data_IF_872416400533
#
_entry.id   IF_872416400533
#
_cell.length_a   1.000
_cell.length_b   1.000
_cell.length_c   1.000
_cell.angle_alpha   90.00
_cell.angle_beta   90.00
_cell.angle_gamma   90.00
#
_symmetry.space_group_name_H-M   'P 1'
#
loop_
_entity.id
_entity.type
_entity.pdbx_description
1 polymer ?
#
# COMPACT_ATOMS: atom_id res chain seq x y z
N UNK A 1 -6.18 9.87 21.59
CA UNK A 1 -5.03 9.17 21.00
C UNK A 1 -5.24 7.59 20.25
N UNK A 2 -5.63 8.37 19.32
CA UNK A 2 -6.66 7.08 18.47
C UNK A 2 -5.86 6.66 16.97
N UNK A 3 -5.85 8.06 16.45
CA UNK A 3 -5.49 8.08 14.68
C UNK A 3 -4.12 7.74 15.16
N UNK A 4 -3.13 7.81 15.50
CA UNK A 4 -1.24 7.65 15.51
C UNK A 4 -1.63 5.81 15.24
N UNK A 5 -2.22 5.45 16.23
CA UNK A 5 -1.50 3.95 15.88
C UNK A 5 -2.23 3.25 14.82
N UNK A 6 -3.64 3.63 14.59
CA UNK A 6 -4.82 3.45 13.55
C UNK A 6 -3.45 3.37 11.93
N UNK A 7 -2.76 4.75 12.14
CA UNK A 7 -1.52 4.79 11.04
C UNK A 7 -0.64 3.60 10.84
N UNK A 8 -0.43 3.83 11.93
CA UNK A 8 1.21 3.06 12.30
C UNK A 8 0.98 1.25 11.63
N UNK A 9 -0.04 0.55 12.24
CA UNK A 9 -0.69 -0.19 11.81
C UNK A 9 -0.92 -0.59 10.29
N UNK A 10 -1.91 0.29 9.77
CA UNK A 10 -1.74 0.57 8.18
C UNK A 10 -0.91 0.45 7.59
N UNK A 11 0.52 1.15 8.00
CA UNK A 11 1.58 1.39 7.17
C UNK A 11 2.47 -0.08 7.47
N UNK A 12 2.11 -0.84 8.81
CA UNK A 12 2.59 -2.12 8.71
C UNK A 12 2.13 -3.17 7.68
N UNK A 13 0.75 -3.04 7.78
CA UNK A 13 0.44 -3.77 6.77
C UNK A 13 0.93 -4.20 5.95
N UNK A 14 0.36 -2.32 4.98
CA UNK A 14 1.00 -2.55 3.33
C UNK A 14 2.70 -2.55 3.57
N UNK A 15 3.82 -2.07 3.97
CA UNK A 15 5.40 -2.70 4.07
C UNK A 15 5.08 -4.18 4.30
N UNK A 16 4.32 -4.90 5.02
CA UNK A 16 4.32 -6.27 4.75
C UNK A 16 3.57 -7.26 3.31
N UNK A 17 2.96 -6.46 2.85
CA UNK A 17 2.79 -6.79 1.07
C UNK A 17 3.88 -6.59 0.42
N UNK A 18 4.34 -5.67 0.49
CA UNK A 18 5.59 -4.80 -0.03
C UNK A 18 6.65 -5.99 -0.02
N UNK A 19 6.82 -6.48 0.88
CA UNK A 19 8.10 -6.92 1.15
C UNK A 19 7.76 -8.60 0.37
N UNK A 20 6.21 -9.15 0.85
CA UNK A 20 5.57 -10.09 0.41
C UNK A 20 5.27 -10.63 -0.95
N UNK A 21 5.57 -9.48 -1.39
CA UNK A 21 5.45 -9.31 -3.29
C UNK A 21 7.03 -9.44 -3.69
N UNK A 22 7.72 -8.78 -2.78
CA UNK A 22 9.25 -9.03 -3.14
C UNK A 22 9.59 -10.20 -3.64
N UNK A 23 9.60 -10.88 -2.35
CA UNK A 23 10.18 -12.35 -1.73
C UNK A 23 9.53 -13.51 -3.15
N UNK A 24 7.97 -13.40 -3.38
CA UNK A 24 7.62 -13.95 -4.27
C UNK A 24 7.94 -13.74 -5.57
N UNK A 25 8.02 -12.61 -6.09
CA UNK A 25 9.69 -12.20 -7.14
C UNK A 25 10.85 -13.11 -7.73
N UNK A 26 10.99 -12.90 -5.94
CA UNK A 26 12.52 -13.58 -6.28
C UNK A 26 12.13 -15.50 -6.59
N UNK A 27 11.35 -15.56 -5.97
CA UNK A 27 11.00 -17.26 -6.13
C UNK A 27 10.01 -17.77 -7.05
N UNK A 28 9.63 -16.84 -7.90
CA UNK A 28 8.62 -17.77 -8.49
C UNK A 28 9.55 -18.16 -10.00
N UNK A 29 9.07 -18.65 -10.80
CA UNK A 29 9.38 -18.77 -11.95
C UNK A 29 9.14 -18.72 -13.53
N UNK A 30 8.10 -18.08 -12.93
CA UNK A 30 7.38 -17.13 -14.38
C UNK A 30 7.71 -15.92 -14.54
N UNK A 31 9.03 -15.33 -15.40
CA UNK A 31 8.62 -14.16 -15.73
C UNK A 31 7.43 -13.14 -15.58
N UNK A 32 6.59 -13.30 -16.08
CA UNK A 32 5.37 -12.40 -16.32
C UNK A 32 4.68 -12.25 -15.01
N UNK A 33 4.59 -13.24 -13.80
CA UNK A 33 4.40 -13.09 -12.35
C UNK A 33 5.08 -12.38 -11.65
N UNK A 34 6.70 -12.45 -11.80
CA UNK A 34 7.54 -11.62 -11.43
C UNK A 34 7.72 -10.63 -11.84
N UNK A 35 7.29 -10.36 -12.79
CA UNK A 35 7.45 -8.69 -13.14
C UNK A 35 5.73 -7.85 -12.52
N UNK A 36 4.74 -8.68 -12.69
CA UNK A 36 3.60 -8.36 -11.81
C UNK A 36 4.55 -7.79 -10.62
N UNK A 37 5.00 -8.87 -9.58
CA UNK A 37 4.81 -8.90 -8.24
C UNK A 37 5.83 -7.84 -7.89
N UNK A 38 6.87 -7.15 -8.73
CA UNK A 38 7.64 -6.57 -8.68
C UNK A 38 7.17 -5.03 -8.78
N UNK A 39 5.86 -5.19 -9.57
CA UNK A 39 4.87 -3.59 -10.11
C UNK A 39 4.14 -3.51 -9.21
N UNK A 40 3.52 -4.64 -8.14
CA UNK A 40 2.88 -4.06 -6.79
C UNK A 40 3.65 -4.13 -5.71
N UNK A 41 4.90 -4.44 -5.69
CA UNK A 41 5.53 -4.03 -4.70
C UNK A 41 6.08 -2.16 -5.05
N UNK A 42 6.33 -1.73 -6.26
CA UNK A 42 6.49 -0.64 -6.53
C UNK A 42 5.74 0.59 -6.22
N UNK A 43 4.42 0.08 -6.53
CA UNK A 43 3.13 0.81 -6.88
C UNK A 43 2.39 0.55 -4.92
N UNK A 44 2.58 -0.03 -4.10
CA UNK A 44 2.84 -0.05 -2.93
C UNK A 44 3.83 0.46 -2.31
N UNK A 45 4.76 0.37 -2.59
CA UNK A 45 6.10 1.63 -1.55
C UNK A 45 5.73 3.38 -2.19
N UNK A 46 5.07 3.21 -3.62
CA UNK A 46 4.62 4.65 -3.89
C UNK A 46 3.53 5.38 -3.09
N UNK A 47 2.53 4.28 -2.95
CA UNK A 47 1.20 4.44 -2.06
C UNK A 47 1.87 4.81 -0.34
N UNK A 48 2.66 3.98 0.23
CA UNK A 48 3.32 3.74 1.54
C UNK A 48 4.16 5.76 1.50
N UNK A 49 4.54 6.31 0.23
CA UNK A 49 5.16 7.40 0.87
C UNK A 49 4.49 8.67 0.30
N UNK A 50 3.42 8.67 -0.09
CA UNK A 50 2.31 9.49 -0.75
C UNK A 50 1.93 8.88 0.55
N UNK A 51 0.54 8.66 1.72
CA UNK A 51 0.31 8.61 3.01
C UNK A 51 1.30 8.99 4.30
N UNK A 52 2.63 8.82 4.14
CA UNK A 52 3.66 9.28 5.22
C UNK A 52 3.71 10.79 4.52
N UNK A 53 3.94 11.24 3.28
CA UNK A 53 4.14 12.35 2.87
C UNK A 53 2.95 13.19 3.17
N UNK A 54 1.66 12.93 3.16
CA UNK A 54 0.17 13.90 3.45
C UNK A 54 0.32 13.53 5.10
N UNK A 55 0.79 15.17 5.69
CA UNK A 55 -0.29 15.14 6.74
C UNK A 55 -1.65 15.06 7.27
N UNK A 56 -2.18 14.27 7.67
CA UNK A 56 -3.34 13.62 7.95
C UNK A 56 -4.53 14.71 7.01
N UNK A 57 -5.12 14.41 5.77
CA UNK A 57 -5.90 14.99 4.54
C UNK A 57 -7.30 13.45 4.65
N UNK A 58 -7.58 13.16 5.19
CA UNK A 58 -9.19 12.76 5.70
C UNK A 58 -9.49 13.32 4.08
N UNK A 59 -9.60 12.32 2.98
CA UNK A 59 -10.52 12.54 1.57
C UNK A 59 -11.72 12.95 2.25
N UNK A 60 -12.24 14.11 2.32
CA UNK A 60 -14.22 14.51 1.93
C UNK A 60 -14.72 13.10 1.38
N UNK A 61 -15.12 12.22 2.74
CA UNK A 61 -15.65 10.93 2.12
C UNK A 61 -17.34 11.56 0.73
N UNK A 62 -16.19 11.51 -0.25
CA UNK A 62 -17.39 11.84 -1.48
C UNK A 62 -18.96 11.41 -1.04
N UNK A 63 -19.54 12.23 -0.78
CA UNK A 63 -20.90 11.36 -0.22
C UNK A 63 -21.63 11.20 -1.50
N UNK A 64 -22.55 9.65 -1.75
CA UNK A 64 -23.06 9.51 -2.67
C UNK A 64 -24.36 10.61 -2.91
N UNK A 65 -24.64 11.07 -4.52
CA UNK A 65 -25.66 12.13 -4.08
C UNK A 65 -26.84 11.35 -3.80
N UNK A 66 -27.82 11.96 -2.91
CA UNK A 66 -29.10 11.67 -2.43
C UNK A 66 -29.92 11.35 -3.74
N UNK A 67 -30.93 10.01 -3.90
CA UNK A 67 -31.65 10.38 -4.71
C UNK A 67 -32.90 9.41 -3.48
#
# INVERSE_FOLDING_TARGET
MGHGMEQAELLRRMWGRVELCRRLAMTTTDPHTADALIEMANEGEADIRRLMAEPDHHPPMASPPAR
#
